data_IF_460856430904
#
_entry.id   IF_460856430904
#
_cell.length_a   1.000
_cell.length_b   1.000
_cell.length_c   1.000
_cell.angle_alpha   90.00
_cell.angle_beta   90.00
_cell.angle_gamma   90.00
#
_symmetry.space_group_name_H-M   'P 1'
#
loop_
_entity.id
_entity.type
_entity.pdbx_description
1 polymer ?
#
# COMPACT_ATOMS: atom_id res chain seq x y z
N UNK A 1 24.46 10.59 -9.75
CA UNK A 1 23.52 9.46 -10.79
C UNK A 1 22.63 8.64 -9.49
N UNK A 2 21.54 9.07 -8.82
CA UNK A 2 20.88 8.18 -8.39
C UNK A 2 20.71 6.92 -8.77
N UNK A 3 21.31 6.18 -8.08
CA UNK A 3 20.49 4.64 -8.93
C UNK A 3 19.22 4.20 -8.78
N UNK A 4 18.92 4.46 -9.64
CA UNK A 4 17.36 3.87 -9.32
C UNK A 4 17.62 2.44 -9.68
N UNK A 5 17.82 2.07 -8.24
CA UNK A 5 17.59 0.93 -7.68
C UNK A 5 16.25 0.31 -7.73
N UNK A 6 15.39 -0.83 -8.35
CA UNK A 6 14.31 -0.88 -8.19
C UNK A 6 13.89 -0.61 -6.39
N UNK A 7 12.91 -0.04 -6.02
CA UNK A 7 12.76 0.24 -4.74
C UNK A 7 12.01 -1.44 -4.17
N UNK A 8 13.24 -1.74 -3.19
CA UNK A 8 13.40 -3.02 -2.67
C UNK A 8 12.20 -2.53 -1.50
N UNK A 9 11.32 -3.17 -1.29
CA UNK A 9 10.25 -3.75 -0.45
C UNK A 9 10.89 -4.37 0.66
N UNK A 10 10.72 -3.92 2.18
CA UNK A 10 11.06 -4.35 3.44
C UNK A 10 9.79 -4.90 3.97
N UNK A 11 9.48 -6.07 4.99
CA UNK A 11 8.80 -5.97 5.75
C UNK A 11 9.57 -6.05 7.03
N UNK A 12 8.78 -4.93 8.12
CA UNK A 12 9.40 -5.42 9.22
C UNK A 12 8.86 -5.71 10.18
N UNK A 13 8.78 -6.82 11.09
CA UNK A 13 8.28 -7.10 11.97
C UNK A 13 8.22 -6.98 13.41
N UNK A 14 7.50 -6.68 14.57
CA UNK A 14 7.69 -7.04 16.20
C UNK A 14 8.01 -8.61 15.97
N UNK A 15 8.96 -9.09 16.86
CA UNK A 15 9.16 -10.14 17.28
C UNK A 15 7.91 -10.64 18.45
N UNK A 16 7.34 -9.50 19.19
CA UNK A 16 5.81 -9.81 20.26
C UNK A 16 5.02 -9.37 19.50
N UNK A 17 3.90 -9.78 20.43
CA UNK A 17 2.63 -10.12 20.35
C UNK A 17 2.16 -8.41 20.44
N UNK A 18 2.44 -7.51 21.35
CA UNK A 18 2.18 -6.31 21.42
C UNK A 18 2.81 -5.61 20.49
N UNK A 19 3.38 -5.59 19.87
CA UNK A 19 4.14 -4.58 18.64
C UNK A 19 5.06 -3.92 19.09
N UNK A 20 6.00 -3.33 18.31
CA UNK A 20 7.52 -2.70 18.87
C UNK A 20 7.31 -1.21 18.42
N UNK A 21 7.53 -0.05 19.18
CA UNK A 21 7.48 1.26 18.64
C UNK A 21 8.94 1.63 18.30
N UNK A 22 9.25 2.62 17.40
CA UNK A 22 10.53 3.06 16.97
C UNK A 22 10.64 3.50 15.70
N UNK A 23 11.28 4.68 15.82
CA UNK A 23 11.19 5.47 14.95
C UNK A 23 9.93 6.41 14.57
N UNK A 24 9.12 6.74 15.58
CA UNK A 24 7.88 7.26 15.38
C UNK A 24 6.74 6.55 14.77
N UNK A 25 6.67 4.95 14.88
CA UNK A 25 6.23 3.96 14.33
C UNK A 25 6.24 2.88 14.83
N UNK A 26 4.77 2.55 14.83
CA UNK A 26 4.42 1.07 15.53
C UNK A 26 4.61 -0.14 14.64
N UNK A 27 5.29 -1.13 14.62
CA UNK A 27 5.95 -1.74 14.60
C UNK A 27 4.97 -3.25 14.25
N UNK A 28 3.81 -4.12 14.18
CA UNK A 28 2.52 -5.20 14.88
C UNK A 28 3.17 -6.41 14.53
N UNK A 29 3.48 -7.57 15.03
CA UNK A 29 3.65 -8.88 14.97
C UNK A 29 3.47 -9.22 13.03
N UNK A 30 2.55 -9.08 12.90
CA UNK A 30 1.59 -8.83 11.51
C UNK A 30 3.30 -8.94 9.72
N UNK A 31 3.91 -7.65 10.57
CA UNK A 31 5.01 -7.05 9.77
C UNK A 31 4.11 -5.93 8.76
N UNK A 32 4.84 -4.94 8.57
CA UNK A 32 4.68 -3.46 7.63
C UNK A 32 5.41 -3.61 6.91
N UNK A 33 4.67 -3.36 5.43
CA UNK A 33 5.83 -2.79 4.55
C UNK A 33 6.39 -1.78 4.44
N UNK A 34 7.58 -1.55 4.11
CA UNK A 34 7.99 -0.12 3.70
C UNK A 34 9.06 -0.34 2.51
N UNK A 35 9.29 0.69 1.90
CA UNK A 35 10.37 1.07 0.87
C UNK A 35 11.49 0.93 1.44
N UNK A 36 12.55 0.58 0.51
CA UNK A 36 13.74 0.73 1.46
C UNK A 36 14.16 2.39 1.32
N UNK A 37 13.94 3.30 0.79
CA UNK A 37 13.74 4.64 0.72
C UNK A 37 13.06 5.48 1.46
N UNK A 38 12.09 4.98 1.76
CA UNK A 38 10.82 5.38 2.88
C UNK A 38 12.04 6.06 4.74
N UNK A 39 12.74 5.43 4.88
CA UNK A 39 13.77 5.18 6.13
C UNK A 39 14.56 5.93 5.78
N UNK A 40 14.98 7.15 7.14
CA UNK A 40 16.68 7.31 6.87
C UNK A 40 17.44 6.28 7.70
N UNK A 41 18.79 6.50 7.14
CA UNK A 41 20.10 5.65 7.55
C UNK A 41 19.80 5.60 9.46
N UNK A 42 19.97 6.25 9.88
CA UNK A 42 19.92 6.69 11.69
C UNK A 42 18.37 5.63 12.11
N UNK A 43 17.10 5.57 10.94
CA UNK A 43 16.22 5.13 11.01
C UNK A 43 16.66 3.55 11.09
N UNK A 44 17.08 3.19 9.69
CA UNK A 44 17.85 1.53 9.91
C UNK A 44 18.52 1.46 10.32
N UNK A 45 19.55 1.90 11.09
CA UNK A 45 20.41 1.36 11.91
C UNK A 45 20.38 1.16 13.66
N UNK A 46 18.78 2.42 13.88
CA UNK A 46 17.80 2.03 14.96
C UNK A 46 17.15 0.44 14.97
N UNK A 47 16.43 0.44 13.79
CA UNK A 47 15.82 -1.12 13.54
C UNK A 47 16.21 -1.88 13.66
N UNK A 48 17.79 -1.82 13.27
CA UNK A 48 18.91 -3.39 12.57
C UNK A 48 18.99 -3.59 14.26
N UNK A 49 19.33 -2.64 14.82
CA UNK A 49 20.12 -2.64 16.07
C UNK A 49 18.99 -3.01 17.52
N UNK A 50 17.50 -3.07 17.12
CA UNK A 50 16.36 -3.47 18.50
C UNK A 50 16.22 -5.08 17.79
N UNK A 51 16.79 -5.77 18.91
CA UNK A 51 16.36 -7.65 18.85
C UNK A 51 15.19 -7.69 18.52
N UNK A 52 13.80 -6.75 19.04
CA UNK A 52 12.45 -6.52 18.76
C UNK A 52 11.99 -6.43 17.53
N UNK A 53 12.54 -6.16 16.60
CA UNK A 53 12.14 -6.05 15.52
C UNK A 53 12.87 -7.08 14.06
N UNK A 54 12.30 -7.60 13.25
CA UNK A 54 13.07 -8.15 12.04
C UNK A 54 12.48 -7.96 10.66
N UNK A 55 13.56 -7.51 9.95
CA UNK A 55 13.77 -7.11 8.73
C UNK A 55 13.81 -8.26 7.74
N UNK A 56 12.88 -8.29 6.80
CA UNK A 56 13.01 -9.43 5.81
C UNK A 56 12.32 -8.78 4.32
N UNK A 57 13.36 -9.32 3.13
CA UNK A 57 12.90 -8.98 1.69
C UNK A 57 11.84 -9.22 1.82
N UNK A 58 11.00 -8.93 0.61
CA UNK A 58 9.65 -9.13 0.20
C UNK A 58 9.57 -9.37 -1.43
N UNK A 59 9.25 -10.83 -1.60
CA UNK A 59 9.67 -11.46 -2.93
C UNK A 59 8.64 -9.85 -3.62
N UNK A 60 8.84 -9.89 -4.98
CA UNK A 60 8.14 -9.10 -5.82
C UNK A 60 6.26 -9.11 -6.21
N UNK A 61 5.93 -10.55 -6.20
CA UNK A 61 4.77 -10.86 -6.72
C UNK A 61 3.66 -10.46 -5.05
N UNK A 62 4.41 -10.85 -3.87
CA UNK A 62 3.68 -9.96 -2.59
C UNK A 62 3.79 -9.01 -2.56
N UNK A 63 4.77 -8.37 -2.86
CA UNK A 63 4.95 -6.82 -3.16
C UNK A 63 3.72 -6.06 -4.19
N UNK A 64 3.32 -6.56 -4.94
CA UNK A 64 2.46 -6.55 -5.56
C UNK A 64 1.13 -6.44 -5.62
N UNK A 65 0.88 -7.71 -5.10
CA UNK A 65 -0.26 -8.04 -4.23
C UNK A 65 -0.49 -7.57 -2.70
N UNK A 66 0.20 -6.58 -2.56
CA UNK A 66 -0.44 -6.05 -1.13
C UNK A 66 -0.69 -4.49 -1.58
N UNK A 67 0.04 -3.82 -2.74
CA UNK A 67 -0.15 -2.77 -3.64
C UNK A 67 -1.23 -2.68 -3.93
N UNK A 68 -1.50 -4.48 -4.89
CA UNK A 68 -3.05 -3.52 -5.24
C UNK A 68 -3.97 -4.37 -4.24
N UNK A 69 -3.93 -4.97 -3.48
CA UNK A 69 -5.10 -4.79 -2.10
C UNK A 69 -5.36 -3.64 -1.44
N UNK A 70 -4.21 -2.88 -1.68
CA UNK A 70 -4.23 -1.23 -0.94
C UNK A 70 -5.30 -0.69 -1.64
N UNK A 71 -4.62 0.09 -2.56
CA UNK A 71 -4.95 0.57 -4.13
C UNK A 71 -6.54 -0.15 -4.07
N UNK A 72 -7.13 -1.57 -4.22
CA UNK A 72 -8.32 -2.11 -4.56
C UNK A 72 -9.46 -1.49 -2.67
N UNK A 73 -8.86 -1.39 -1.73
CA UNK A 73 -9.50 -1.02 -0.37
C UNK A 73 -9.57 0.69 -0.78
N UNK A 74 -8.94 1.18 -1.31
CA UNK A 74 -9.07 2.88 -1.70
C UNK A 74 -9.79 2.93 -2.39
N UNK A 75 -9.95 2.35 -3.63
CA UNK A 75 -10.93 2.44 -4.55
C UNK A 75 -12.00 2.13 -4.03
N UNK A 76 -12.71 1.48 -3.38
CA UNK A 76 -14.06 0.97 -2.68
C UNK A 76 -14.40 1.81 -1.62
N UNK A 77 -13.20 2.91 -0.75
CA UNK A 77 -13.30 4.29 -0.20
C UNK A 77 -13.95 4.98 -1.43
N UNK A 78 -13.13 5.49 -2.45
CA UNK A 78 -13.57 6.01 -3.53
C UNK A 78 -14.86 6.29 -4.25
N UNK A 79 -15.26 5.48 -4.19
CA UNK A 79 -16.79 4.76 -4.77
C UNK A 79 -17.82 5.29 -4.37
N UNK A 80 -17.72 5.33 -3.00
CA UNK A 80 -18.65 6.07 -2.30
C UNK A 80 -18.69 7.39 -2.35
N UNK A 81 -17.52 8.12 -2.60
CA UNK A 81 -17.96 9.53 -2.58
C UNK A 81 -18.06 10.42 -3.74
N UNK A 82 -18.03 9.66 -5.23
CA UNK A 82 -18.18 9.85 -6.36
C UNK A 82 -19.93 10.38 -6.98
N UNK A 83 -19.97 11.52 -7.49
CA UNK A 83 -21.21 11.99 -7.77
C UNK A 83 -21.75 11.26 -9.21
N UNK A 84 -22.59 11.16 -9.44
CA UNK A 84 -23.30 10.74 -10.24
C UNK A 84 -22.58 10.80 -11.69
N UNK A 85 -22.57 12.05 -12.32
CA UNK A 85 -21.87 12.45 -13.36
C UNK A 85 -20.50 11.85 -13.39
N UNK A 86 -19.52 11.02 -12.53
CA UNK A 86 -18.58 10.82 -12.48
C UNK A 86 -18.34 8.72 -12.70
N UNK A 87 -19.74 8.76 -12.98
CA UNK A 87 -20.19 6.88 -13.75
C UNK A 87 -20.25 7.28 -15.03
N UNK A 88 -19.46 6.66 -15.64
CA UNK A 88 -19.77 6.12 -17.07
C UNK A 88 -20.98 5.85 -17.46
N UNK A 89 -21.37 5.44 -19.12
CA UNK A 89 -22.61 5.26 -19.63
C UNK A 89 -23.05 3.76 -19.21
N UNK A 90 -21.73 2.69 -18.45
CA UNK A 90 -22.20 1.45 -18.33
C UNK A 90 -21.82 1.37 -16.81
N UNK A 91 -22.46 2.64 -16.25
CA UNK A 91 -22.53 2.68 -14.72
C UNK A 91 -21.30 2.57 -13.85
N UNK A 92 -20.12 2.45 -14.33
CA UNK A 92 -19.20 2.29 -14.19
C UNK A 92 -17.97 3.51 -13.78
N UNK A 93 -17.59 4.08 -12.49
CA UNK A 93 -16.48 4.65 -11.94
C UNK A 93 -15.48 5.60 -12.88
N UNK A 94 -15.85 6.55 -13.76
CA UNK A 94 -14.44 6.48 -14.40
C UNK A 94 -13.23 6.91 -13.88
N UNK A 95 -11.90 6.34 -14.73
CA UNK A 95 -11.02 6.50 -13.97
C UNK A 95 -10.22 8.00 -13.81
N UNK A 96 -11.00 8.95 -14.63
CA UNK A 96 -10.08 9.99 -14.58
C UNK A 96 -10.16 10.92 -12.78
N UNK A 97 -12.06 10.48 -12.84
CA UNK A 97 -12.65 10.80 -11.33
C UNK A 97 -11.76 10.21 -9.99
N UNK A 98 -11.85 8.71 -10.39
CA UNK A 98 -10.78 7.91 -9.27
C UNK A 98 -9.34 8.08 -8.79
N UNK A 99 -8.72 8.84 -10.26
CA UNK A 99 -7.53 9.32 -10.14
C UNK A 99 -7.33 10.68 -9.53
N UNK A 100 -8.38 11.89 -9.63
CA UNK A 100 -8.57 12.72 -9.00
C UNK A 100 -8.52 12.63 -7.41
N UNK A 101 -9.51 11.79 -6.95
CA UNK A 101 -9.73 11.66 -5.59
C UNK A 101 -8.49 10.42 -5.08
N UNK A 102 -7.56 9.78 -5.58
CA UNK A 102 -6.55 9.24 -5.03
C UNK A 102 -5.35 9.17 -5.80
N UNK A 103 -4.56 10.64 -5.67
CA UNK A 103 -3.46 11.41 -6.16
C UNK A 103 -2.54 9.99 -5.65
N UNK A 104 -1.61 9.93 -6.73
CA UNK A 104 -0.40 8.79 -6.80
C UNK A 104 -0.62 7.16 -6.86
N UNK A 105 -1.65 6.91 -6.84
CA UNK A 105 -2.23 5.48 -6.54
C UNK A 105 -2.53 4.60 -8.32
N UNK A 106 -1.60 3.82 -8.86
CA UNK A 106 -1.99 3.48 -9.89
C UNK A 106 -2.96 2.50 -10.26
N UNK A 107 -3.94 3.47 -11.20
CA UNK A 107 -5.10 2.61 -11.36
C UNK A 107 -5.22 2.49 -12.43
N UNK A 108 -5.46 1.32 -12.69
CA UNK A 108 -5.43 0.63 -14.29
C UNK A 108 -6.82 0.15 -14.53
N UNK A 109 -7.38 0.04 -15.62
CA UNK A 109 -8.84 -0.34 -16.02
C UNK A 109 -9.05 -1.31 -15.72
N UNK A 110 -8.59 -2.66 -15.39
CA UNK A 110 -8.40 -3.54 -15.04
C UNK A 110 -8.72 -3.84 -13.26
N UNK A 111 -7.60 -3.12 -12.71
CA UNK A 111 -8.16 -3.17 -11.39
C UNK A 111 -9.01 -2.16 -10.85
N UNK A 112 -9.57 -0.88 -11.29
CA UNK A 112 -10.63 -0.09 -11.40
C UNK A 112 -12.27 -1.37 -11.45
N UNK A 113 -12.10 -2.07 -12.83
CA UNK A 113 -13.44 -3.38 -12.96
C UNK A 113 -13.06 -4.33 -11.99
N UNK A 114 -12.07 -4.83 -11.46
CA UNK A 114 -12.52 -6.11 -10.05
C UNK A 114 -12.88 -4.76 -9.01
N UNK A 115 -12.06 -3.97 -8.33
CA UNK A 115 -12.40 -3.27 -7.32
C UNK A 115 -13.79 -3.24 -7.11
N UNK A 116 -14.79 -2.36 -8.56
CA UNK A 116 -16.08 -2.50 -8.38
C UNK A 116 -16.83 -3.45 -8.72
N UNK A 117 -16.79 -4.78 -9.39
CA UNK A 117 -17.46 -5.84 -9.55
C UNK A 117 -17.27 -6.63 -7.65
N UNK A 118 -15.60 -6.34 -7.21
CA UNK A 118 -16.47 -6.32 -5.53
C UNK A 118 -17.03 -5.37 -4.47
N UNK A 119 -17.19 -5.00 -4.68
CA UNK A 119 -18.24 -3.70 -4.11
C UNK A 119 -19.54 -3.66 -4.23
N UNK A 120 -19.98 -4.60 -5.62
CA UNK A 120 -21.42 -4.54 -5.76
C UNK A 120 -21.72 -6.11 -5.27
N UNK A 121 -20.72 -6.59 -4.78
CA UNK A 121 -21.26 -8.15 -4.51
C UNK A 121 -21.68 -8.18 -2.93
N UNK A 122 -21.09 -6.97 -2.80
CA UNK A 122 -21.63 -6.77 -1.45
C UNK A 122 -22.97 -6.20 -1.09
#
# INVERSE_FOLDING_TARGET
MKDIGAARMLRIRATQPEGRYRCGRRWTPEGVLVEQGELEEAQWAAIAADPLLKVEPVEASEATEAVETEAAAALASAFAQLAPEEFDAAGKPKLDALRALLPGVKISAALRDQAWAAAQAK
#
